data_IF_321968004047
#
_entry.id   IF_321968004047
#
_cell.length_a   1.000
_cell.length_b   1.000
_cell.length_c   1.000
_cell.angle_alpha   90.00
_cell.angle_beta   90.00
_cell.angle_gamma   90.00
#
_symmetry.space_group_name_H-M   'P 1'
#
loop_
_entity.id
_entity.type
_entity.pdbx_description
1 polymer ?
#
# COMPACT_ATOMS: atom_id res chain seq x y z
N UNK A 1 -15.52 -5.92 21.20
CA UNK A 1 -14.77 -4.37 20.79
C UNK A 1 -16.38 -3.60 21.30
N UNK A 2 -16.50 -2.60 22.25
CA UNK A 2 -17.59 -1.43 22.03
C UNK A 2 -16.96 -0.69 20.80
N UNK A 3 -17.73 -0.39 20.19
CA UNK A 3 -17.20 0.42 18.70
C UNK A 3 -17.65 1.63 19.85
N UNK A 4 -16.60 2.22 19.53
CA UNK A 4 -16.47 3.83 19.41
C UNK A 4 -17.01 4.40 19.02
N UNK A 5 -17.65 5.77 18.96
CA UNK A 5 -17.67 6.95 18.15
C UNK A 5 -18.06 6.39 17.10
N UNK A 6 -19.15 6.71 16.67
CA UNK A 6 -19.73 6.70 15.27
C UNK A 6 -20.08 7.89 14.27
N UNK A 7 -19.17 7.82 13.11
CA UNK A 7 -18.89 9.56 12.77
C UNK A 7 -20.06 9.75 11.95
N UNK A 8 -21.18 11.08 12.38
CA UNK A 8 -22.15 11.30 12.01
C UNK A 8 -21.91 12.19 10.69
N UNK A 9 -23.26 13.04 9.99
CA UNK A 9 -23.02 13.99 8.95
C UNK A 9 -22.51 15.54 9.30
N UNK A 10 -22.77 15.72 10.46
CA UNK A 10 -21.97 16.88 10.96
C UNK A 10 -20.62 17.08 10.95
N UNK A 11 -19.97 15.44 11.41
CA UNK A 11 -18.43 15.41 10.94
C UNK A 11 -17.35 15.56 10.10
N UNK A 12 -18.21 15.60 9.39
CA UNK A 12 -17.93 15.55 7.58
C UNK A 12 -17.25 16.64 7.34
N UNK A 13 -17.54 17.81 7.80
CA UNK A 13 -16.74 19.42 7.50
C UNK A 13 -15.24 19.04 8.43
N UNK A 14 -15.10 18.33 9.22
CA UNK A 14 -13.71 18.31 10.08
C UNK A 14 -12.74 17.13 9.08
N UNK A 15 -13.01 16.74 7.93
CA UNK A 15 -12.33 15.74 6.64
C UNK A 15 -12.04 17.01 5.79
N UNK A 16 -10.76 16.74 5.60
CA UNK A 16 -10.41 17.57 4.01
C UNK A 16 -9.70 16.60 3.18
N UNK A 17 -9.90 16.28 1.72
CA UNK A 17 -9.11 15.92 0.58
C UNK A 17 -7.87 15.64 1.22
N UNK A 18 -7.14 14.02 1.04
CA UNK A 18 -5.63 14.00 1.49
C UNK A 18 -4.69 13.18 -0.07
N UNK A 19 -5.73 12.66 -0.61
CA UNK A 19 -5.25 11.61 -1.79
C UNK A 19 -6.28 10.76 -1.68
N UNK A 20 -5.85 9.40 -2.93
CA UNK A 20 -6.80 8.41 -3.34
C UNK A 20 -6.36 7.53 -3.86
N UNK A 21 -6.56 6.13 -4.05
CA UNK A 21 -6.12 5.22 -4.52
C UNK A 21 -7.08 4.75 -5.52
N UNK A 22 -6.68 3.78 -5.95
CA UNK A 22 -7.78 3.01 -6.52
C UNK A 22 -9.25 2.49 -5.83
N UNK A 23 -8.66 1.99 -4.46
CA UNK A 23 -9.94 1.16 -3.77
C UNK A 23 -10.49 2.05 -2.63
N UNK A 24 -10.10 3.69 -2.15
CA UNK A 24 -9.50 3.85 -1.35
C UNK A 24 -9.47 5.79 -1.29
N UNK A 25 -9.92 5.97 -0.53
CA UNK A 25 -10.09 7.84 -0.39
C UNK A 25 -9.52 8.21 0.62
N UNK A 26 -8.38 9.16 0.87
CA UNK A 26 -7.40 9.55 2.25
C UNK A 26 -8.55 10.70 2.62
N UNK A 27 -8.35 10.81 3.59
CA UNK A 27 -8.78 12.33 4.41
C UNK A 27 -8.17 12.69 5.20
N UNK A 28 -7.35 14.02 5.71
CA UNK A 28 -7.02 14.27 6.95
C UNK A 28 -7.43 15.16 8.07
N UNK A 29 -8.02 14.82 8.89
CA UNK A 29 -8.40 15.23 10.15
C UNK A 29 -8.21 17.20 9.77
N UNK A 30 -8.87 18.05 10.47
CA UNK A 30 -8.88 19.39 10.18
C UNK A 30 -9.69 19.90 11.16
N UNK A 31 -10.20 18.97 12.37
CA UNK A 31 -11.28 19.66 13.49
C UNK A 31 -10.36 20.09 14.34
N UNK A 32 -11.12 20.30 16.05
CA UNK A 32 -10.13 20.30 17.21
C UNK A 32 -11.01 19.13 18.41
N UNK A 33 -11.24 18.08 17.61
CA UNK A 33 -11.25 16.67 18.46
C UNK A 33 -9.72 16.41 19.22
N UNK A 34 -9.13 16.56 19.87
CA UNK A 34 -8.05 15.68 20.93
C UNK A 34 -7.44 14.16 20.17
N UNK A 35 -8.51 13.84 20.28
CA UNK A 35 -8.58 12.15 19.85
C UNK A 35 -8.20 11.62 18.31
N UNK A 36 -8.69 12.67 17.27
CA UNK A 36 -8.59 12.75 16.26
C UNK A 36 -7.39 13.48 15.47
N UNK A 37 -6.87 14.66 15.99
CA UNK A 37 -5.31 15.10 15.71
C UNK A 37 -4.41 14.52 15.31
N UNK A 38 -4.24 15.02 13.85
CA UNK A 38 -2.65 13.65 13.18
C UNK A 38 -3.71 12.80 12.99
N UNK A 39 -4.86 12.76 12.70
CA UNK A 39 -5.39 11.41 11.97
C UNK A 39 -5.67 11.47 10.45
N UNK A 40 -5.70 10.46 9.48
CA UNK A 40 -6.21 10.47 8.65
C UNK A 40 -7.57 9.11 9.04
N UNK A 41 -8.64 9.06 7.83
CA UNK A 41 -10.13 8.78 7.49
C UNK A 41 -9.34 7.81 6.26
N UNK A 42 -9.41 6.51 5.87
CA UNK A 42 -9.33 5.69 4.94
C UNK A 42 -10.96 5.20 4.75
N UNK A 43 -11.72 5.87 3.81
CA UNK A 43 -12.47 5.31 3.04
C UNK A 43 -12.79 4.65 2.08
N UNK A 44 -13.67 3.54 1.44
CA UNK A 44 -13.41 2.90 1.03
C UNK A 44 -14.20 3.33 -0.76
N UNK A 45 -14.03 2.95 -1.79
CA UNK A 45 -14.25 3.42 -2.74
C UNK A 45 -15.24 1.98 -3.51
N UNK A 46 -15.89 2.35 -4.60
CA UNK A 46 -16.63 1.25 -5.57
C UNK A 46 -16.27 2.07 -6.80
N UNK A 47 -16.30 0.91 -7.87
CA UNK A 47 -15.93 1.41 -9.33
C UNK A 47 -17.43 1.40 -9.72
N UNK A 48 -17.27 2.37 -10.98
CA UNK A 48 -18.74 2.95 -11.04
C UNK A 48 -18.98 1.89 -12.32
N UNK A 49 -18.67 0.73 -12.85
CA UNK A 49 -18.59 0.41 -13.99
C UNK A 49 -18.40 -1.19 -14.44
N UNK A 50 -18.65 -1.73 -13.09
CA UNK A 50 -18.63 -3.20 -12.98
C UNK A 50 -19.47 -3.78 -12.08
N UNK A 51 -20.55 -4.67 -12.36
CA UNK A 51 -21.61 -5.48 -11.27
C UNK A 51 -20.92 -5.92 -10.37
N UNK A 52 -20.32 -5.08 -9.53
CA UNK A 52 -19.57 -5.70 -7.90
C UNK A 52 -20.60 -6.85 -7.00
N UNK A 53 -20.47 -8.15 -7.13
CA UNK A 53 -21.19 -8.93 -6.20
C UNK A 53 -20.76 -7.83 -4.58
N UNK A 54 -22.54 -7.83 -3.89
CA UNK A 54 -22.65 -7.24 -3.19
C UNK A 54 -21.67 -7.00 -1.90
N UNK A 55 -21.52 -5.80 -1.88
CA UNK A 55 -20.27 -4.96 -1.20
C UNK A 55 -20.08 -5.31 0.29
N UNK A 56 -21.10 -6.21 1.11
CA UNK A 56 -21.36 -6.31 2.79
C UNK A 56 -21.52 -8.32 2.50
N UNK A 57 -20.17 -8.95 2.00
CA UNK A 57 -20.01 -10.24 2.26
C UNK A 57 -19.16 -10.62 3.87
N UNK A 58 -20.97 -10.60 4.37
CA UNK A 58 -20.23 -10.58 6.14
C UNK A 58 -19.86 -12.23 6.52
N UNK A 59 -19.31 -12.54 5.29
CA UNK A 59 -18.72 -14.00 5.98
C UNK A 59 -17.38 -14.33 4.57
N UNK A 60 -16.93 -15.35 4.88
CA UNK A 60 -16.08 -15.62 3.85
C UNK A 60 -16.17 -16.69 3.25
N UNK A 61 -16.49 -16.66 1.97
CA UNK A 61 -16.70 -18.08 0.75
C UNK A 61 -15.66 -19.14 1.61
N UNK A 62 -16.75 -20.56 0.85
CA UNK A 62 -15.97 -21.46 1.10
C UNK A 62 -14.25 -21.74 1.30
N UNK A 63 -13.98 -21.03 -0.06
CA UNK A 63 -12.44 -21.36 -0.30
C UNK A 63 -11.67 -20.05 0.62
N UNK A 64 -12.23 -18.95 0.66
CA UNK A 64 -11.51 -18.00 1.76
C UNK A 64 -11.28 -18.57 2.63
N UNK A 65 -12.39 -19.07 3.62
CA UNK A 65 -12.16 -20.20 4.82
C UNK A 65 -11.39 -21.23 4.97
N UNK A 66 -10.89 -22.16 3.57
CA UNK A 66 -9.90 -22.80 3.57
C UNK A 66 -8.63 -22.19 3.66
N UNK A 67 -8.29 -20.98 2.89
CA UNK A 67 -7.23 -20.30 3.23
C UNK A 67 -6.86 -19.40 4.38
N UNK A 68 -8.24 -18.85 5.15
CA UNK A 68 -7.75 -17.81 6.53
C UNK A 68 -8.90 -18.18 7.23
N UNK A 69 -9.76 -19.05 7.30
CA UNK A 69 -9.96 -19.67 8.36
C UNK A 69 -9.44 -20.04 9.45
N UNK A 70 -8.89 -20.38 9.53
CA UNK A 70 -7.20 -20.95 10.81
C UNK A 70 -6.85 -19.84 11.61
N UNK A 71 -7.44 -18.26 11.22
CA UNK A 71 -6.88 -17.17 12.19
C UNK A 71 -8.21 -16.65 12.22
N UNK A 72 -8.49 -16.87 13.84
CA UNK A 72 -10.16 -16.37 14.21
C UNK A 72 -10.24 -15.10 13.79
N UNK A 73 -9.28 -14.08 14.31
CA UNK A 73 -9.48 -12.61 14.33
C UNK A 73 -9.24 -12.34 12.87
N UNK A 74 -9.28 -12.56 11.67
CA UNK A 74 -9.94 -12.65 10.01
C UNK A 74 -11.62 -13.09 10.55
N UNK A 75 -11.85 -14.07 10.94
CA UNK A 75 -13.23 -14.71 11.00
C UNK A 75 -13.94 -13.96 11.21
N UNK A 76 -13.62 -13.02 12.72
CA UNK A 76 -14.50 -12.27 13.07
C UNK A 76 -14.88 -10.71 12.53
N UNK A 77 -13.78 -10.35 11.67
CA UNK A 77 -13.37 -9.51 11.40
C UNK A 77 -14.28 -9.42 10.17
N UNK A 78 -14.68 -10.44 9.30
CA UNK A 78 -15.55 -10.40 8.25
C UNK A 78 -16.82 -9.82 8.70
N UNK A 79 -17.49 -10.09 9.83
CA UNK A 79 -18.80 -9.70 9.93
C UNK A 79 -18.83 -7.86 10.80
N UNK A 80 -17.29 -7.81 11.08
CA UNK A 80 -17.58 -5.99 11.23
C UNK A 80 -16.85 -5.16 10.39
N UNK A 81 -16.92 -5.71 9.11
CA UNK A 81 -16.46 -5.22 7.99
C UNK A 81 -14.70 -4.42 8.52
N UNK A 82 -14.27 -5.03 9.40
CA UNK A 82 -12.86 -4.87 9.84
C UNK A 82 -11.42 -5.77 9.08
N UNK A 83 -12.12 -6.41 8.13
CA UNK A 83 -11.24 -7.33 7.51
C UNK A 83 -9.76 -6.87 7.07
N UNK A 84 -9.77 -5.70 6.77
CA UNK A 84 -8.26 -5.26 6.02
C UNK A 84 -7.33 -4.55 7.44
N UNK A 85 -8.00 -4.63 8.39
CA UNK A 85 -7.33 -3.69 9.17
C UNK A 85 -7.00 -5.31 10.49
N UNK A 86 -7.40 -6.34 10.46
CA UNK A 86 -7.21 -7.34 10.82
C UNK A 86 -6.30 -8.69 10.12
N UNK A 87 -6.09 -7.88 8.58
CA UNK A 87 -5.15 -8.26 7.50
C UNK A 87 -4.12 -7.38 7.77
N UNK A 88 -3.71 -6.41 7.95
CA UNK A 88 -2.86 -5.68 8.21
C UNK A 88 -1.94 -5.85 10.07
N UNK A 89 -2.98 -6.39 10.85
CA UNK A 89 -2.56 -6.44 12.18
C UNK A 89 -2.04 -7.79 12.48
N UNK A 90 -2.73 -9.08 12.44
CA UNK A 90 -2.47 -10.17 12.45
C UNK A 90 -1.85 -11.61 11.09
N UNK A 91 -1.66 -10.44 10.01
CA UNK A 91 -1.03 -11.03 8.87
C UNK A 91 0.40 -10.20 8.53
N UNK A 92 0.15 -9.02 8.02
CA UNK A 92 1.25 -8.28 7.68
C UNK A 92 1.85 -7.83 8.82
N UNK A 93 1.89 -7.57 9.80
CA UNK A 93 3.01 -7.79 10.85
C UNK A 93 3.76 -8.34 11.17
N UNK A 94 3.29 -9.74 11.17
CA UNK A 94 3.88 -11.37 11.31
C UNK A 94 5.31 -11.18 10.05
N UNK A 95 5.13 -10.41 9.02
CA UNK A 95 6.06 -10.55 7.94
C UNK A 95 7.20 -9.39 7.82
N UNK A 96 6.55 -7.90 7.71
CA UNK A 96 6.86 -6.95 8.48
C UNK A 96 7.69 -6.38 9.43
N UNK A 97 7.22 -6.79 10.44
CA UNK A 97 7.40 -6.39 11.89
C UNK A 97 6.28 -5.64 12.71
N UNK A 98 5.36 -5.81 13.58
CA UNK A 98 4.66 -5.14 14.36
C UNK A 98 4.95 -3.13 14.18
N UNK A 99 6.08 -2.98 14.37
CA UNK A 99 7.13 -1.35 14.96
C UNK A 99 6.67 -1.08 13.57
N UNK A 100 6.64 -1.74 12.24
CA UNK A 100 6.20 -1.07 10.72
C UNK A 100 4.91 -0.99 10.11
N UNK A 101 4.22 -1.56 10.61
CA UNK A 101 2.93 -1.79 10.71
C UNK A 101 1.90 -0.86 11.27
N UNK A 102 1.35 -0.25 10.60
CA UNK A 102 -0.10 0.56 11.16
C UNK A 102 -0.95 -0.11 10.46
N UNK A 103 -1.81 -0.76 11.33
CA UNK A 103 -3.48 -1.04 10.82
C UNK A 103 -4.69 -0.47 10.84
N UNK A 104 -4.01 0.40 12.07
CA UNK A 104 -5.34 1.39 12.05
C UNK A 104 -6.23 0.86 12.70
N UNK A 105 -7.13 1.62 13.36
CA UNK A 105 -8.72 1.29 13.80
C UNK A 105 -9.73 2.14 13.52
N UNK A 106 -10.63 0.42 13.71
CA UNK A 106 -11.54 1.13 12.72
C UNK A 106 -13.04 1.93 13.74
N UNK A 107 -13.53 2.46 12.53
CA UNK A 107 -14.57 3.37 13.17
C UNK A 107 -15.93 3.45 12.27
N UNK A 108 -17.14 3.77 13.07
CA UNK A 108 -18.27 3.66 12.53
C UNK A 108 -18.53 4.38 11.87
N UNK A 109 -19.07 4.67 10.62
CA UNK A 109 -19.63 5.23 9.90
C UNK A 109 -21.02 5.64 9.42
N UNK A 110 -21.70 6.87 9.03
CA UNK A 110 -23.23 6.89 8.65
C UNK A 110 -23.23 6.71 6.86
N UNK A 111 -24.47 6.37 6.65
CA UNK A 111 -24.37 6.72 5.37
C UNK A 111 -24.53 8.35 4.87
N UNK A 112 -25.31 8.74 5.61
CA UNK A 112 -25.34 10.42 5.59
C UNK A 112 -23.77 10.90 5.37
N UNK A 113 -22.97 10.70 6.69
CA UNK A 113 -21.36 10.60 6.45
C UNK A 113 -20.61 10.99 5.19
N UNK A 114 -20.89 10.10 4.53
CA UNK A 114 -20.31 9.06 3.24
C UNK A 114 -20.13 9.65 1.68
N UNK A 115 -22.03 10.11 2.00
CA UNK A 115 -22.40 11.17 0.98
C UNK A 115 -22.24 12.54 1.12
N UNK A 116 -22.41 12.74 2.46
CA UNK A 116 -21.65 14.45 2.69
C UNK A 116 -20.23 14.44 2.12
N UNK A 117 -19.17 13.30 2.53
CA UNK A 117 -17.54 13.20 2.18
C UNK A 117 -17.97 13.64 0.86
N UNK A 118 -18.25 12.30 0.08
CA UNK A 118 -18.70 12.40 -1.24
C UNK A 118 -18.72 13.84 -2.07
N UNK A 119 -19.61 14.70 -1.56
CA UNK A 119 -19.79 15.42 -2.00
C UNK A 119 -18.64 16.96 -2.15
N UNK A 120 -18.35 16.68 -0.72
CA UNK A 120 -17.06 17.33 0.12
C UNK A 120 -16.07 18.01 -0.80
N UNK A 121 -15.75 16.16 -0.96
CA UNK A 121 -14.33 16.20 -1.81
C UNK A 121 -14.38 16.15 -3.41
N UNK A 122 -15.34 16.18 -4.10
CA UNK A 122 -15.90 15.83 -5.78
C UNK A 122 -14.77 16.98 -6.27
N UNK A 123 -14.53 18.62 -5.87
CA UNK A 123 -13.45 19.43 -7.04
C UNK A 123 -11.93 19.28 -6.51
N UNK A 124 -11.82 18.29 -5.32
CA UNK A 124 -10.52 17.80 -5.13
C UNK A 124 -9.86 16.48 -5.62
N UNK A 125 -10.89 16.32 -6.16
CA UNK A 125 -10.36 15.04 -6.91
C UNK A 125 -10.42 14.85 -8.29
N UNK A 126 -9.33 14.16 -8.79
CA UNK A 126 -8.44 14.44 -9.92
C UNK A 126 -9.94 13.48 -10.85
N UNK A 127 -10.34 14.25 -12.04
CA UNK A 127 -11.52 13.95 -12.97
C UNK A 127 -11.67 12.60 -13.24
N UNK A 128 -10.22 12.01 -13.65
CA UNK A 128 -10.39 10.85 -13.87
C UNK A 128 -10.60 9.19 -12.97
N UNK A 129 -10.07 10.23 -11.56
CA UNK A 129 -10.55 9.50 -10.59
C UNK A 129 -11.92 9.47 -9.97
N UNK A 130 -12.73 10.39 -9.98
CA UNK A 130 -14.23 10.57 -9.85
C UNK A 130 -14.99 9.89 -11.50
N UNK A 131 -14.22 10.00 -12.49
CA UNK A 131 -14.85 9.16 -13.31
C UNK A 131 -14.98 7.69 -13.43
N UNK A 132 -13.99 7.04 -12.49
CA UNK A 132 -13.66 5.37 -12.55
C UNK A 132 -14.27 5.07 -11.38
N UNK A 133 -14.74 5.86 -9.89
CA UNK A 133 -15.15 5.67 -8.69
C UNK A 133 -15.93 6.70 -7.69
N UNK A 134 -16.75 5.58 -6.92
CA UNK A 134 -17.27 6.54 -6.06
C UNK A 134 -17.06 6.22 -4.53
N UNK A 135 -17.46 7.00 -3.79
CA UNK A 135 -17.04 6.66 -1.75
C UNK A 135 -18.20 5.48 -2.04
N UNK A 136 -18.01 4.55 -1.13
CA UNK A 136 -19.03 3.26 -1.06
C UNK A 136 -19.78 4.17 0.14
N UNK A 137 -21.05 4.39 -0.18
CA UNK A 137 -21.74 4.61 1.07
C UNK A 137 -22.45 3.80 1.89
N UNK A 138 -22.56 2.69 1.60
CA UNK A 138 -23.09 1.42 1.61
C UNK A 138 -22.22 0.63 2.90
N UNK A 139 -20.88 1.54 3.25
CA UNK A 139 -20.03 0.97 4.35
C UNK A 139 -20.27 1.47 5.36
N UNK A 140 -20.11 0.42 6.22
CA UNK A 140 -20.16 0.10 8.18
C UNK A 140 -19.24 1.00 8.78
N UNK A 141 -18.22 0.76 8.20
CA UNK A 141 -16.95 1.33 9.07
C UNK A 141 -15.64 2.12 8.02
N UNK A 142 -14.75 2.88 8.55
CA UNK A 142 -13.89 3.60 7.96
C UNK A 142 -12.35 3.01 9.23
N UNK A 143 -11.33 3.05 8.06
CA UNK A 143 -10.03 2.92 8.81
C UNK A 143 -9.70 4.44 9.30
N UNK A 144 -9.45 4.39 10.55
CA UNK A 144 -8.65 5.89 10.97
C UNK A 144 -7.05 5.28 11.27
N UNK A 145 -6.16 5.99 10.95
CA UNK A 145 -4.83 5.38 11.02
C UNK A 145 -4.02 7.10 11.41
N UNK A 146 -3.21 6.52 11.98
CA UNK A 146 -1.99 7.70 12.15
C UNK A 146 -1.95 8.54 10.92
N UNK A 147 -1.34 10.28 10.71
CA UNK A 147 -1.46 10.84 9.16
C UNK A 147 0.37 10.65 9.60
N UNK A 148 0.80 9.73 8.71
CA UNK A 148 1.76 9.67 8.86
C UNK A 148 3.17 9.90 7.95
N UNK A 149 2.41 11.12 7.15
CA UNK A 149 2.90 12.89 6.61
C UNK A 149 3.20 13.93 7.73
N UNK A 150 2.53 13.53 9.15
CA UNK A 150 3.40 14.38 10.30
C UNK A 150 3.82 13.66 10.84
N UNK A 151 5.22 13.73 11.63
CA UNK A 151 6.26 13.00 12.97
C UNK A 151 5.29 13.27 14.13
N UNK A 152 4.52 14.17 14.82
CA UNK A 152 3.85 13.99 15.80
C UNK A 152 2.65 14.89 15.44
N UNK A 153 1.32 13.97 16.13
CA UNK A 153 -0.01 14.79 15.78
C UNK A 153 -0.65 15.83 16.18
N UNK A 154 0.77 16.85 16.24
CA UNK A 154 0.36 18.19 16.64
C UNK A 154 1.27 19.16 15.50
N UNK A 155 0.56 19.72 14.83
CA UNK A 155 1.03 20.74 13.78
C UNK A 155 1.58 21.94 13.83
N UNK A 156 1.78 22.35 15.40
CA UNK A 156 2.08 23.75 15.71
C UNK A 156 3.40 23.49 16.23
N UNK A 157 4.25 22.56 16.52
CA UNK A 157 6.06 22.92 16.60
C UNK A 157 6.67 21.71 16.10
N UNK A 158 6.65 21.00 15.01
CA UNK A 158 7.79 20.49 14.46
C UNK A 158 7.66 20.60 13.09
N UNK A 159 8.89 21.10 12.66
CA UNK A 159 9.50 20.79 11.22
C UNK A 159 9.60 19.37 10.27
N UNK A 160 8.57 18.67 9.87
CA UNK A 160 8.44 17.65 9.88
C UNK A 160 8.24 17.15 7.99
N UNK A 161 9.28 16.40 7.81
CA UNK A 161 9.56 16.01 6.71
C UNK A 161 8.96 14.55 6.46
N UNK A 162 7.93 13.80 6.03
CA UNK A 162 7.79 12.84 5.14
C UNK A 162 7.93 12.63 3.91
N UNK A 163 8.25 11.50 3.60
CA UNK A 163 8.31 10.68 2.28
C UNK A 163 7.65 9.83 2.25
N UNK A 164 6.71 9.28 0.90
CA UNK A 164 5.77 7.97 0.31
C UNK A 164 6.79 7.73 -0.80
N UNK A 165 7.18 6.59 -0.74
CA UNK A 165 8.09 5.00 -1.59
C UNK A 165 6.70 3.89 -1.92
N UNK A 166 6.32 3.87 -3.36
CA UNK A 166 5.83 3.17 -3.29
C UNK A 166 6.65 2.01 -4.76
N UNK A 167 7.46 0.76 -4.37
CA UNK A 167 7.82 0.37 -4.56
C UNK A 167 7.42 -0.94 -5.91
N UNK A 168 7.26 -0.10 -6.65
CA UNK A 168 6.38 -1.28 -8.20
C UNK A 168 6.08 -0.43 -9.45
N UNK A 169 6.33 0.66 -9.57
CA UNK A 169 6.30 0.62 -11.16
C UNK A 169 7.57 1.09 -12.03
N UNK A 170 7.72 0.95 -12.94
CA UNK A 170 8.92 0.91 -13.94
C UNK A 170 9.20 2.37 -14.08
N UNK A 171 10.29 3.11 -13.60
CA UNK A 171 10.41 4.17 -14.22
C UNK A 171 11.98 3.96 -14.23
N UNK A 172 12.91 5.36 -14.07
CA UNK A 172 14.13 5.57 -14.27
C UNK A 172 14.88 4.97 -12.57
N UNK A 173 14.26 4.38 -11.83
CA UNK A 173 14.31 3.97 -11.07
C UNK A 173 14.74 2.65 -10.74
N UNK A 174 16.28 1.90 -10.58
CA UNK A 174 16.12 0.67 -10.63
C UNK A 174 15.79 0.21 -9.04
N UNK A 175 14.50 -0.73 -9.03
CA UNK A 175 14.51 -1.83 -7.97
C UNK A 175 15.55 -2.36 -7.23
N UNK A 176 16.25 -2.91 -7.99
CA UNK A 176 17.69 -4.06 -7.49
C UNK A 176 18.40 -2.47 -6.70
N UNK A 177 18.95 -1.50 -6.91
CA UNK A 177 19.26 -0.38 -5.86
C UNK A 177 18.46 -0.21 -4.91
N UNK A 178 17.51 0.21 -4.71
CA UNK A 178 16.64 -0.02 -3.71
C UNK A 178 17.00 -1.06 -2.79
N UNK A 179 16.58 -1.73 -3.22
CA UNK A 179 16.58 -3.80 -1.95
C UNK A 179 18.04 -3.89 -2.20
N UNK A 180 19.46 -3.37 -2.53
CA UNK A 180 20.44 -3.82 -2.56
C UNK A 180 21.10 -3.98 -1.43
N UNK A 181 20.64 -3.36 -0.41
CA UNK A 181 21.48 -3.09 0.62
C UNK A 181 22.71 -2.71 0.83
N UNK A 182 22.97 -1.90 -0.03
CA UNK A 182 24.33 -0.81 -0.16
C UNK A 182 23.57 0.78 -0.39
N UNK A 183 24.27 1.32 0.35
CA UNK A 183 23.79 2.77 0.46
C UNK A 183 24.21 3.68 -0.67
N UNK A 184 25.32 3.29 -1.00
CA UNK A 184 25.56 4.08 -2.46
C UNK A 184 24.41 3.72 -3.39
N UNK A 185 24.03 2.27 -3.91
CA UNK A 185 22.98 1.99 -4.43
C UNK A 185 21.31 2.73 -3.81
N UNK A 186 21.48 2.66 -3.17
CA UNK A 186 20.27 2.94 -2.55
C UNK A 186 19.62 4.50 -2.45
N UNK A 187 21.20 5.23 -2.67
CA UNK A 187 21.57 6.73 -3.01
C UNK A 187 20.76 6.91 -4.42
N UNK A 188 22.15 6.15 -5.55
CA UNK A 188 21.30 6.16 -6.47
C UNK A 188 19.67 5.98 -7.07
N UNK A 189 19.00 5.14 -6.35
CA UNK A 189 17.80 5.15 -6.47
C UNK A 189 16.75 6.48 -6.13
N UNK A 190 17.40 6.75 -4.93
CA UNK A 190 16.59 8.06 -4.36
C UNK A 190 16.43 9.18 -5.35
N UNK A 191 18.24 9.49 -5.68
CA UNK A 191 18.60 10.20 -6.97
C UNK A 191 17.25 10.25 -8.09
N UNK A 192 17.30 9.22 -8.39
CA UNK A 192 16.76 9.38 -9.85
C UNK A 192 14.87 9.18 -9.71
N UNK A 193 14.54 8.46 -8.46
CA UNK A 193 13.36 9.36 -7.79
C UNK A 193 13.31 10.78 -8.09
N UNK A 194 13.73 11.94 -8.34
CA UNK A 194 14.08 12.95 -8.20
C UNK A 194 13.53 13.63 -10.12
N UNK A 195 14.13 12.89 -10.62
CA UNK A 195 14.18 12.31 -12.01
C UNK A 195 12.42 12.00 -13.18
N UNK A 196 12.09 10.89 -12.46
CA UNK A 196 11.05 10.53 -12.66
C UNK A 196 10.04 9.32 -11.26
N UNK A 197 9.81 10.59 -10.50
CA UNK A 197 8.66 9.84 -9.33
C UNK A 197 7.64 9.28 -9.90
N UNK A 198 6.98 9.56 -10.85
CA UNK A 198 5.84 9.28 -11.26
C UNK A 198 4.82 8.96 -10.38
N UNK A 199 4.19 7.85 -9.64
CA UNK A 199 3.19 7.34 -8.48
C UNK A 199 3.88 6.59 -7.44
N UNK A 200 5.76 6.32 -7.63
CA UNK A 200 6.59 5.83 -6.50
C UNK A 200 7.08 6.86 -5.78
N UNK A 201 6.85 8.16 -5.67
CA UNK A 201 7.78 9.04 -5.22
C UNK A 201 7.16 10.11 -4.62
N UNK A 202 6.61 10.40 -3.32
CA UNK A 202 5.83 11.79 -2.66
C UNK A 202 6.27 12.47 -1.86
N UNK A 203 6.77 13.72 -1.44
CA UNK A 203 7.61 13.98 -0.64
C UNK A 203 6.31 15.08 0.33
N UNK A 204 6.03 15.35 1.35
CA UNK A 204 5.44 16.18 2.17
C UNK A 204 5.78 16.89 3.26
N UNK A 205 6.28 17.84 3.38
CA UNK A 205 6.26 18.83 4.32
C UNK A 205 5.11 19.98 5.58
N UNK A 206 5.21 19.02 6.76
CA UNK A 206 4.25 19.63 7.57
C UNK A 206 2.73 18.85 7.55
N UNK A 207 2.74 17.80 6.30
CA UNK A 207 1.27 16.87 6.39
C UNK A 207 0.75 17.63 4.76
N UNK A 208 1.47 18.61 4.12
CA UNK A 208 1.45 18.76 3.36
C UNK A 208 1.96 18.43 1.99
N UNK A 209 1.33 18.06 0.85
CA UNK A 209 2.16 17.42 -0.29
C UNK A 209 2.82 18.47 -0.98
N UNK A 210 4.41 18.46 -0.95
CA UNK A 210 5.27 19.31 -1.82
C UNK A 210 5.98 18.84 -3.08
N UNK A 211 5.58 17.56 -3.28
CA UNK A 211 6.29 16.48 -4.85
C UNK A 211 5.77 15.39 -5.22
N UNK A 212 5.28 15.23 -5.91
CA UNK A 212 4.60 14.44 -6.71
C UNK A 212 3.32 14.51 -7.07
N UNK A 213 2.42 13.40 -7.38
CA UNK A 213 1.18 13.56 -7.90
C UNK A 213 -0.20 13.27 -6.75
N UNK A 214 -0.64 13.66 -6.38
CA UNK A 214 -2.38 13.73 -5.27
C UNK A 214 -2.86 12.31 -5.77
N UNK A 215 -2.58 12.36 -6.97
CA UNK A 215 -3.80 10.62 -7.91
C UNK A 215 -3.36 9.93 -8.15
N UNK A 216 -2.18 9.53 -8.30
CA UNK A 216 -1.56 8.32 -8.96
C UNK A 216 -0.74 8.14 -10.16
N UNK A 217 -0.94 9.19 -10.75
CA UNK A 217 -0.30 9.71 -12.07
C UNK A 217 0.26 11.16 -11.88
N UNK A 218 1.43 10.74 -12.17
CA UNK A 218 2.41 12.16 -12.29
C UNK A 218 3.14 11.47 -13.48
N UNK A 219 2.99 12.58 -14.46
CA UNK A 219 4.14 12.25 -15.44
C UNK A 219 5.49 12.47 -15.71
N UNK A 220 6.36 13.01 -15.80
CA UNK A 220 7.45 13.66 -16.01
C UNK A 220 6.91 14.91 -14.99
N UNK A 221 8.53 15.25 -13.98
CA UNK A 221 8.19 16.59 -13.59
C UNK A 221 8.63 17.45 -14.25
N UNK A 222 7.56 18.44 -14.60
CA UNK A 222 8.15 19.55 -14.73
C UNK A 222 9.41 20.37 -13.72
N UNK A 223 10.84 20.94 -14.55
CA UNK A 223 11.88 21.71 -13.70
C UNK A 223 11.33 22.47 -12.47
N UNK A 224 10.18 23.70 -12.67
CA UNK A 224 9.79 24.15 -12.16
C UNK A 224 8.76 23.45 -10.80
N UNK A 225 8.37 22.03 -10.92
CA UNK A 225 8.00 21.78 -9.82
C UNK A 225 8.62 21.01 -9.23
N UNK A 226 10.16 20.69 -9.56
CA UNK A 226 11.34 20.15 -8.89
C UNK A 226 12.02 21.49 -7.80
N UNK A 227 11.93 22.48 -8.47
CA UNK A 227 12.76 23.79 -7.98
C UNK A 227 11.97 24.58 -6.94
N UNK A 228 10.20 24.66 -6.77
CA UNK A 228 9.38 24.44 -5.70
C UNK A 228 9.60 23.38 -5.08
N UNK A 229 9.95 22.33 -5.35
CA UNK A 229 10.02 21.63 -3.96
C UNK A 229 11.35 21.28 -3.18
N UNK A 230 12.21 21.87 -3.29
CA UNK A 230 13.74 21.90 -3.53
C UNK A 230 13.62 23.58 -2.83
N UNK A 231 12.79 24.54 -2.99
CA UNK A 231 12.46 25.85 -1.89
C UNK A 231 11.90 25.11 -0.84
N UNK A 232 10.41 24.76 -0.93
CA UNK A 232 9.89 23.96 0.67
C UNK A 232 10.69 23.22 1.37
N UNK A 233 11.38 22.25 0.79
CA UNK A 233 12.09 21.21 1.65
C UNK A 233 13.38 22.01 2.59
N UNK A 234 13.47 22.90 1.89
CA UNK A 234 14.60 23.81 2.80
C UNK A 234 14.04 24.97 3.64
N UNK A 235 13.08 25.58 3.04
CA UNK A 235 12.27 26.22 3.95
C UNK A 235 11.82 25.77 5.20
N UNK A 236 11.05 24.00 5.00
CA UNK A 236 10.93 23.39 6.05
C UNK A 236 11.91 22.90 7.38
N UNK A 237 12.70 21.87 6.63
CA UNK A 237 13.83 21.38 7.01
C UNK A 237 15.31 22.45 7.28
N UNK A 238 15.60 23.39 6.99
CA UNK A 238 16.89 23.80 6.02
C UNK A 238 18.24 22.90 5.69
N UNK A 239 17.39 22.02 5.23
CA UNK A 239 18.34 20.89 4.39
C UNK A 239 18.08 21.17 3.11
N UNK A 240 19.45 20.97 1.93
CA UNK A 240 19.74 21.14 0.87
C UNK A 240 18.90 19.59 0.36
N UNK A 241 19.09 19.20 -1.27
CA UNK A 241 18.66 18.21 -1.74
C UNK A 241 19.57 17.05 -1.53
N UNK A 242 21.15 17.41 -1.24
CA UNK A 242 22.01 16.02 -1.27
C UNK A 242 21.73 16.21 0.60
N UNK A 243 22.13 16.79 1.22
CA UNK A 243 21.54 16.66 2.86
C UNK A 243 20.24 15.56 3.04
N UNK A 244 19.09 15.92 2.13
CA UNK A 244 17.63 15.10 2.01
C UNK A 244 18.16 13.76 1.63
N UNK A 245 18.66 13.78 0.32
CA UNK A 245 19.03 12.74 -0.47
C UNK A 245 19.88 11.64 1.00
N UNK A 246 21.00 11.98 1.09
CA UNK A 246 21.64 11.47 2.30
C UNK A 246 20.79 10.70 3.76
N UNK A 247 19.75 11.66 4.49
CA UNK A 247 19.49 11.17 4.86
C UNK A 247 18.43 10.38 4.87
N UNK A 248 17.51 10.53 3.59
CA UNK A 248 16.48 9.32 3.76
C UNK A 248 17.63 8.01 3.55
N UNK A 249 18.53 7.49 2.76
CA UNK A 249 19.52 6.98 2.14
C UNK A 249 19.75 6.00 3.67
N UNK A 250 20.50 7.37 4.45
CA UNK A 250 20.97 6.69 5.78
C UNK A 250 19.68 5.69 6.69
N UNK A 251 18.75 6.63 6.62
CA UNK A 251 17.02 6.12 7.00
C UNK A 251 16.66 4.70 6.83
N UNK A 252 16.69 4.39 5.30
CA UNK A 252 16.77 3.42 4.78
C UNK A 252 17.08 2.22 5.30
N UNK A 253 18.66 2.49 5.03
CA UNK A 253 20.03 1.86 4.99
C UNK A 253 19.50 0.68 6.92
N UNK A 254 19.70 2.08 7.63
CA UNK A 254 19.44 1.60 8.99
C UNK A 254 18.24 0.54 9.52
N UNK A 255 17.38 1.36 9.07
CA UNK A 255 15.51 0.88 9.52
C UNK A 255 15.53 -1.06 9.13
N UNK A 256 16.83 -1.28 8.20
CA UNK A 256 16.18 -2.73 7.62
C UNK A 256 14.95 -2.98 7.00
N UNK A 257 14.38 -2.01 6.81
CA UNK A 257 12.61 -2.55 6.71
C UNK A 257 12.35 -2.67 5.48
N UNK A 258 13.12 -2.11 4.61
CA UNK A 258 13.28 -3.05 2.69
C UNK A 258 13.38 -4.62 3.07
N UNK A 259 14.41 -5.04 3.86
CA UNK A 259 14.60 -6.33 3.91
C UNK A 259 13.53 -7.67 4.14
N UNK A 260 12.82 -6.85 5.08
CA UNK A 260 11.58 -7.28 5.70
C UNK A 260 10.67 -7.20 4.36
N UNK A 261 10.21 -6.31 3.56
CA UNK A 261 9.43 -5.86 2.61
C UNK A 261 10.29 -7.52 1.68
N UNK A 262 11.40 -7.43 0.85
CA UNK A 262 12.04 -7.85 0.05
C UNK A 262 11.62 -9.45 0.19
N UNK A 263 11.97 -9.73 1.38
CA UNK A 263 11.78 -11.52 1.92
C UNK A 263 10.12 -11.55 2.16
N UNK A 264 9.28 -10.35 2.19
CA UNK A 264 7.74 -11.08 2.09
C UNK A 264 7.62 -10.83 0.54
N UNK A 265 7.95 -9.98 0.15
CA UNK A 265 7.89 -10.59 -1.33
C UNK A 265 8.30 -11.96 -2.15
N UNK A 266 9.15 -11.92 -1.73
CA UNK A 266 10.24 -13.59 -2.46
C UNK A 266 9.37 -14.68 -1.37
N UNK A 267 7.73 -14.55 -0.78
CA UNK A 267 6.76 -15.65 -0.23
C UNK A 267 6.43 -16.35 -1.37
N UNK A 268 6.30 -15.37 -2.64
CA UNK A 268 6.06 -15.60 -4.38
C UNK A 268 7.35 -16.26 -4.67
N UNK A 269 7.37 -17.29 -4.82
CA UNK A 269 8.13 -18.68 -5.25
C UNK A 269 8.27 -19.52 -6.37
N UNK A 270 6.40 -19.45 -6.94
CA UNK A 270 6.08 -20.06 -7.82
C UNK A 270 5.48 -18.96 -9.24
N UNK A 271 5.29 -17.57 -8.78
CA UNK A 271 4.93 -16.75 -9.60
C UNK A 271 3.33 -16.89 -9.65
N UNK A 272 2.78 -16.17 -10.44
CA UNK A 272 1.03 -16.14 -10.64
C UNK A 272 1.36 -17.71 -11.91
N UNK A 273 2.60 -17.47 -12.75
CA UNK A 273 2.10 -18.82 -13.61
C UNK A 273 2.23 -20.20 -12.63
N UNK A 274 2.54 -20.44 -11.54
CA UNK A 274 2.51 -21.46 -11.01
C UNK A 274 0.93 -21.44 -9.97
N UNK A 275 1.20 -20.36 -9.21
CA UNK A 275 0.04 -20.31 -8.13
C UNK A 275 -1.29 -20.51 -8.61
N UNK A 276 -1.71 -20.38 -9.88
CA UNK A 276 -2.77 -20.27 -10.92
C UNK A 276 -3.23 -21.70 -10.87
N UNK A 277 -2.42 -22.54 -11.23
CA UNK A 277 -2.31 -24.35 -11.16
C UNK A 277 -3.40 -24.18 -9.77
N UNK A 278 -2.50 -24.29 -8.68
CA UNK A 278 -2.56 -24.59 -7.18
C UNK A 278 -4.02 -23.40 -7.04
N UNK A 279 -4.80 -22.69 -7.32
CA UNK A 279 -5.63 -21.88 -7.44
C UNK A 279 -7.21 -23.27 -7.92
N UNK A 280 -6.68 -23.92 -9.09
CA UNK A 280 -7.81 -24.67 -9.65
C UNK A 280 -8.21 -25.32 -8.76
N UNK A 281 -6.58 -26.05 -8.52
CA UNK A 281 -7.06 -27.05 -6.63
C UNK A 281 -7.63 -27.03 -5.96
N UNK A 282 -7.51 -25.84 -5.27
CA UNK A 282 -8.31 -25.13 -4.47
C UNK A 282 -9.69 -25.02 -4.69
N UNK A 283 -10.07 -24.62 -5.65
CA UNK A 283 -11.94 -24.77 -6.21
C UNK A 283 -12.30 -25.71 -7.01
N UNK A 284 -11.35 -26.69 -6.48
CA UNK A 284 -11.97 -27.70 -7.38
C UNK A 284 -12.37 -28.00 -8.74
N UNK A 285 -12.06 -26.73 -9.61
CA UNK A 285 -12.77 -26.91 -11.01
C UNK A 285 -11.18 -27.37 -11.65
N UNK A 286 -11.56 -27.56 -12.99
CA UNK A 286 -10.21 -27.82 -14.50
C UNK A 286 -9.96 -26.75 -14.59
N UNK A 287 -8.48 -26.83 -14.98
CA UNK A 287 -7.52 -26.10 -15.28
C UNK A 287 -8.12 -25.21 -16.36
N UNK A 288 -8.09 -24.46 -16.87
CA UNK A 288 -8.35 -23.58 -18.06
C UNK A 288 -6.83 -23.55 -18.50
N UNK A 289 -5.76 -23.27 -18.05
CA UNK A 289 -4.36 -23.26 -18.20
C UNK A 289 -4.04 -24.24 -18.75
N UNK A 290 -4.25 -25.53 -18.20
CA UNK A 290 -3.85 -26.38 -19.15
C UNK A 290 -4.34 -27.09 -20.22
N UNK A 291 -5.70 -26.62 -20.32
CA UNK A 291 -6.73 -27.31 -21.30
C UNK A 291 -5.99 -25.77 -22.29
N UNK A 292 -5.58 -24.98 -22.61
CA UNK A 292 -5.67 -24.15 -23.49
C UNK A 292 -4.01 -23.96 -23.69
N UNK A 293 -3.24 -24.52 -23.11
CA UNK A 293 -1.65 -25.00 -23.66
C UNK A 293 -1.44 -26.44 -24.36
N UNK A 294 -0.64 -26.49 -25.12
CA UNK A 294 -0.67 -27.39 -26.11
C UNK A 294 1.22 -28.33 -26.00
N UNK A 295 2.40 -27.11 -25.10
CA UNK A 295 3.41 -27.63 -24.70
C UNK A 295 3.87 -28.63 -23.87
N UNK A 296 4.36 -29.85 -24.22
CA UNK A 296 4.57 -31.15 -23.41
C UNK A 296 5.44 -30.94 -22.41
N UNK A 297 6.44 -29.61 -22.67
CA UNK A 297 7.34 -30.01 -21.37
C UNK A 297 6.85 -28.63 -20.21
N UNK A 298 5.98 -27.63 -20.65
CA UNK A 298 4.72 -26.47 -19.85
C UNK A 298 3.64 -28.06 -18.81
N UNK A 299 3.16 -28.88 -19.89
CA UNK A 299 1.88 -29.56 -19.61
C UNK A 299 2.74 -30.86 -17.94
N UNK A 300 3.90 -31.10 -18.09
CA UNK A 300 4.74 -31.92 -17.61
C UNK A 300 5.20 -31.19 -15.96
N UNK A 301 5.78 -29.95 -16.21
CA UNK A 301 5.56 -28.98 -15.08
C UNK A 301 3.82 -28.84 -14.00
N UNK A 302 3.26 -28.16 -15.00
CA UNK A 302 2.10 -28.06 -14.46
C UNK A 302 1.32 -29.63 -14.13
N UNK A 303 1.94 -30.79 -14.33
CA UNK A 303 1.37 -31.98 -13.60
C UNK A 303 1.48 -32.27 -12.26
N UNK A 304 3.22 -31.67 -11.96
CA UNK A 304 3.83 -31.72 -11.07
C UNK A 304 2.80 -30.90 -9.73
N UNK A 305 2.65 -29.55 -10.46
CA UNK A 305 1.80 -28.34 -9.41
C UNK A 305 0.08 -29.28 -8.79
N UNK A 306 -0.31 -29.99 -10.27
CA UNK A 306 -1.59 -30.34 -9.49
C UNK A 306 -1.72 -32.14 -8.97
N UNK A 307 -0.36 -32.51 -8.65
CA UNK A 307 0.27 -33.67 -8.03
C UNK A 307 0.24 -32.85 -6.40
N UNK A 308 0.64 -31.58 -5.88
CA UNK A 308 0.53 -31.31 -4.83
C UNK A 308 -0.89 -31.78 -3.43
N UNK A 309 -0.45 -31.57 -2.52
CA UNK A 309 -1.61 -32.12 -1.56
C UNK A 309 -2.13 -30.58 -1.78
N UNK A 310 -3.79 -30.51 -0.75
CA UNK A 310 -4.29 -29.60 -0.70
C UNK A 310 -3.86 -28.44 -0.02
N UNK A 311 -3.24 -28.92 1.20
CA UNK A 311 -2.49 -27.77 2.43
C UNK A 311 -1.39 -27.04 1.43
N UNK A 312 -0.03 -27.81 0.38
CA UNK A 312 0.61 -27.35 0.43
C UNK A 312 0.08 -26.08 -1.04
N UNK A 313 -0.94 -26.64 -1.67
CA UNK A 313 -1.93 -25.81 -2.64
C UNK A 313 -2.80 -24.73 -1.80
N UNK A 314 -3.34 -24.80 -0.80
CA UNK A 314 -3.37 -23.71 0.21
C UNK A 314 -2.29 -22.65 0.57
N UNK A 315 -1.31 -23.43 1.07
CA UNK A 315 -0.03 -22.58 1.64
C UNK A 315 0.23 -22.03 0.34
N UNK A 316 0.99 -22.31 -0.97
CA UNK A 316 1.53 -21.40 -1.81
C UNK A 316 0.78 -20.39 -2.50
N UNK A 317 -0.67 -20.62 -2.49
CA UNK A 317 -1.60 -19.48 -3.13
C UNK A 317 -1.96 -18.38 -1.94
N UNK A 318 -1.90 -19.10 -0.62
CA UNK A 318 -1.82 -17.66 0.90
C UNK A 318 -0.23 -17.01 0.52
N UNK A 319 0.88 -17.88 0.16
CA UNK A 319 1.98 -16.76 0.62
C UNK A 319 1.84 -15.84 -1.07
N UNK A 320 1.52 -16.59 -2.37
CA UNK A 320 1.16 -15.50 -2.94
C UNK A 320 0.02 -14.26 -3.36
N UNK A 321 -0.25 -14.32 -2.27
CA UNK A 321 -1.50 -13.34 -1.91
C UNK A 321 -0.45 -12.60 -1.01
N UNK A 322 0.06 -12.80 0.04
CA UNK A 322 0.98 -12.17 1.02
C UNK A 322 2.40 -11.72 0.30
N UNK A 323 2.58 -11.66 -1.07
CA UNK A 323 3.44 -10.93 -1.65
C UNK A 323 2.53 -10.54 -2.24
N UNK A 324 1.77 -11.10 -2.78
CA UNK A 324 0.90 -9.19 -3.66
C UNK A 324 0.42 -7.80 -3.09
N UNK A 325 0.35 -8.68 -1.55
CA UNK A 325 0.12 -7.44 -0.56
C UNK A 325 1.54 -6.34 -0.43
N UNK A 326 2.59 -7.29 -0.24
CA UNK A 326 3.67 -6.64 -0.18
C UNK A 326 4.31 -5.83 -1.40
N UNK A 327 4.05 -6.64 -3.04
CA UNK A 327 4.07 -6.13 -3.85
C UNK A 327 3.92 -4.48 -4.38
N UNK A 328 2.40 -4.55 -3.23
CA UNK A 328 1.68 -3.06 -3.69
C UNK A 328 1.09 -2.41 -2.49
N UNK A 329 2.12 -2.66 -1.57
CA UNK A 329 2.08 -1.29 -0.22
C UNK A 329 3.00 -0.34 -1.06
N UNK A 330 2.93 0.28 0.05
CA UNK A 330 3.74 2.17 0.04
C UNK A 330 4.60 2.29 1.66
N UNK A 331 5.76 2.32 1.53
CA UNK A 331 6.63 2.77 2.80
C UNK A 331 6.42 4.04 2.97
N UNK A 332 6.10 4.58 4.13
CA UNK A 332 6.38 5.63 4.52
C UNK A 332 7.55 6.38 5.54
N UNK A 333 8.25 7.11 5.42
CA UNK A 333 9.16 7.87 6.21
C UNK A 333 9.25 8.91 6.82
N UNK A 334 8.66 9.29 7.84
CA UNK A 334 9.15 10.21 8.37
C UNK A 334 9.96 10.81 8.92
N UNK A 335 10.29 11.94 9.32
CA UNK A 335 11.35 12.65 9.65
C UNK A 335 11.27 14.26 10.87
N UNK A 336 11.89 14.27 12.02
CA UNK A 336 12.17 15.62 12.64
C UNK A 336 12.85 16.01 13.05
N UNK A 337 14.04 16.85 13.03
CA UNK A 337 14.89 17.27 13.25
C UNK A 337 15.13 16.89 15.38
N UNK A 338 16.05 16.24 15.85
CA UNK A 338 16.06 16.37 17.29
C UNK A 338 16.32 17.62 18.02
N UNK A 339 15.79 18.10 19.25
CA UNK A 339 16.12 19.77 19.64
C UNK A 339 17.05 19.27 20.43
N UNK A 340 17.21 18.48 21.55
CA UNK A 340 18.40 17.82 22.24
C UNK A 340 18.84 16.61 22.19
N UNK A 341 19.73 16.75 22.48
CA UNK A 341 21.26 15.56 22.13
C UNK A 341 21.56 14.60 23.13
N UNK A 342 20.84 15.30 24.08
CA UNK A 342 20.48 14.87 25.55
C UNK A 342 19.31 13.58 25.77
N UNK A 343 18.82 14.25 25.47
CA UNK A 343 17.12 13.01 25.49
C UNK A 343 17.13 11.24 24.80
N UNK A 344 17.30 10.67 25.51
CA UNK A 344 16.79 9.53 24.79
C UNK A 344 15.01 9.56 24.02
N UNK A 345 15.33 8.93 22.89
CA UNK A 345 14.09 9.10 21.95
C UNK A 345 13.64 7.79 21.47
N UNK A 346 12.37 7.64 21.75
CA UNK A 346 11.92 5.87 21.52
C UNK A 346 11.65 6.08 19.72
N UNK A 347 12.44 7.04 18.98
CA UNK A 347 11.70 6.48 17.44
C UNK A 347 13.81 6.60 17.71
N UNK A 348 13.75 5.53 16.24
CA UNK A 348 14.80 5.50 15.23
C UNK A 348 15.73 6.39 14.81
N UNK A 349 16.71 6.73 14.82
CA UNK A 349 17.63 8.54 14.54
C UNK A 349 18.55 7.94 13.83
N UNK A 350 18.82 9.02 12.74
CA UNK A 350 19.94 8.81 11.68
C UNK A 350 20.96 10.38 12.28
N UNK A 351 22.26 10.48 12.58
CA UNK A 351 22.96 11.11 12.65
C UNK A 351 23.44 12.01 11.20
N UNK A 352 23.22 12.66 10.85
CA UNK A 352 23.65 13.68 9.70
C UNK A 352 24.64 14.20 9.57
N UNK A 353 25.59 13.78 9.20
CA UNK A 353 27.73 14.11 9.29
C UNK A 353 27.45 15.46 8.37
N UNK A 354 26.55 15.90 7.12
CA UNK A 354 26.80 16.80 6.46
C UNK A 354 26.61 17.92 7.25
N UNK A 355 25.67 17.85 8.07
CA UNK A 355 25.00 19.07 9.07
C UNK A 355 25.34 19.02 10.32
N UNK A 356 25.73 18.39 10.92
CA UNK A 356 26.03 17.50 11.88
C UNK A 356 24.97 17.71 13.18
N UNK A 357 23.93 17.45 12.49
CA UNK A 357 22.67 17.10 13.45
C UNK A 357 21.79 15.91 13.17
N UNK A 358 21.24 15.67 14.44
CA UNK A 358 20.39 13.86 14.44
C UNK A 358 18.79 14.15 13.96
N UNK A 359 18.42 13.38 13.32
CA UNK A 359 16.86 13.33 12.96
C UNK A 359 16.50 11.77 13.55
N UNK A 360 15.51 12.38 14.22
CA UNK A 360 14.82 11.08 14.68
C UNK A 360 13.80 11.03 13.30
N UNK A 361 13.48 9.63 12.82
CA UNK A 361 12.50 9.42 11.90
C UNK A 361 11.74 7.95 12.31
N UNK A 362 10.19 7.59 11.89
CA UNK A 362 9.68 6.20 11.90
C UNK A 362 9.32 5.76 10.63
N UNK A 363 9.63 4.33 10.04
CA UNK A 363 9.09 3.93 8.65
C UNK A 363 8.03 2.74 8.93
N UNK A 364 7.09 3.16 7.56
CA UNK A 364 5.89 2.40 8.50
C UNK A 364 5.05 2.34 7.23
N UNK A 365 4.33 1.01 7.30
CA UNK A 365 3.59 0.62 6.00
C UNK A 365 2.21 0.90 6.51
N UNK A 366 1.61 1.85 5.86
CA UNK A 366 0.78 2.40 6.15
C UNK A 366 -0.13 0.99 5.53
N UNK A 367 -1.66 0.89 6.77
CA UNK A 367 -2.67 -0.41 6.34
C UNK A 367 -2.88 -0.25 4.69
N UNK A 368 -2.56 -2.06 4.29
CA UNK A 368 -2.37 -2.20 2.79
C UNK A 368 -4.03 -1.83 2.02
N UNK A 369 -3.60 -1.88 0.92
CA UNK A 369 -5.10 -1.37 0.12
C UNK A 369 -5.76 -2.25 0.11
N UNK A 370 -5.67 -3.34 0.35
CA UNK A 370 -7.15 -4.63 0.29
C UNK A 370 -5.93 -5.86 0.23
N UNK A 371 -7.05 -7.02 1.34
CA UNK A 371 -6.46 -8.43 1.51
C UNK A 371 -7.25 -8.95 0.51
N UNK A 372 -6.36 -9.42 -0.66
CA UNK A 372 -6.27 -10.19 -1.49
C UNK A 372 -7.37 -11.83 -1.19
N UNK A 373 -8.83 -11.71 -1.44
CA UNK A 373 -9.09 -13.12 -1.41
C UNK A 373 -9.76 -13.62 -2.25
N UNK A 374 -10.02 -15.23 -2.19
CA UNK A 374 -9.88 -15.96 -3.22
C UNK A 374 -11.35 -15.96 -4.02
N UNK A 375 -12.46 -14.75 -3.35
CA UNK A 375 -13.49 -15.12 -4.05
C UNK A 375 -13.56 -14.94 -5.49
N UNK A 376 -15.10 -14.89 -5.86
CA UNK A 376 -15.05 -13.88 -7.10
C UNK A 376 -14.94 -12.44 -7.33
N UNK A 377 -14.11 -11.58 -6.75
CA UNK A 377 -12.77 -10.95 -6.91
C UNK A 377 -11.56 -11.39 -7.68
N UNK A 378 -11.31 -12.34 -7.66
CA UNK A 378 -10.48 -12.75 -8.60
C UNK A 378 -11.14 -13.92 -9.59
N UNK A 379 -12.36 -13.87 -9.76
CA UNK A 379 -13.07 -14.70 -11.34
C UNK A 379 -13.42 -13.87 -11.87
N UNK A 380 -13.77 -12.96 -11.15
CA UNK A 380 -14.37 -11.65 -12.45
C UNK A 380 -13.81 -10.63 -13.65
N UNK A 381 -12.55 -11.07 -13.57
CA UNK A 381 -12.45 -10.83 -14.98
C UNK A 381 -10.91 -11.86 -15.20
N UNK A 382 -11.22 -13.42 -15.33
CA UNK A 382 -10.46 -14.26 -15.84
C UNK A 382 -11.53 -14.27 -16.85
N UNK A 383 -11.88 -13.56 -17.77
CA UNK A 383 -12.75 -13.40 -18.91
C UNK A 383 -12.01 -13.36 -19.90
N UNK A 384 -11.21 -14.75 -20.62
CA UNK A 384 -10.30 -14.93 -22.03
C UNK A 384 -11.20 -14.37 -22.87
N UNK A 385 -10.41 -13.59 -23.26
CA UNK A 385 -10.96 -12.98 -24.97
C UNK A 385 -9.84 -13.22 -25.94
N UNK A 386 -9.52 -14.35 -26.73
CA UNK A 386 -8.92 -14.54 -28.29
C UNK A 386 -7.53 -15.35 -27.33
N UNK A 387 -7.56 -16.05 -29.02
CA UNK A 387 -6.20 -17.20 -28.49
C UNK A 387 -5.31 -17.06 -29.03
N UNK A 388 -4.54 -15.85 -29.44
CA UNK A 388 -3.39 -15.58 -29.84
C UNK A 388 -2.29 -14.72 -29.08
N UNK A 389 -2.32 -14.09 -28.19
CA UNK A 389 -1.68 -13.87 -27.09
C UNK A 389 -2.34 -13.72 -25.64
N UNK A 390 -1.73 -14.13 -24.84
CA UNK A 390 -1.94 -14.93 -23.43
C UNK A 390 -2.00 -13.52 -22.47
N UNK A 391 -3.02 -12.92 -22.56
CA UNK A 391 -3.34 -11.04 -21.96
C UNK A 391 -4.37 -11.70 -20.83
N UNK A 392 -3.85 -12.51 -19.60
CA UNK A 392 -4.68 -12.22 -18.59
C UNK A 392 -5.38 -11.17 -17.81
N UNK A 393 -6.39 -10.67 -18.52
CA UNK A 393 -6.73 -9.72 -17.88
C UNK A 393 -7.74 -9.56 -16.73
N UNK A 394 -7.34 -10.09 -15.94
CA UNK A 394 -7.68 -9.03 -14.28
C UNK A 394 -7.20 -9.78 -13.48
N UNK A 395 -6.30 -9.58 -13.10
CA UNK A 395 -5.66 -8.64 -12.40
C UNK A 395 -4.71 -7.51 -13.06
N UNK A 396 -6.09 -6.71 -12.61
CA UNK A 396 -5.25 -5.29 -12.84
C UNK A 396 -3.90 -4.57 -12.10
N UNK A 397 -3.40 -5.37 -11.44
CA UNK A 397 -2.07 -4.85 -10.82
C UNK A 397 -0.53 -6.08 -10.78
N UNK A 398 -1.51 -7.31 -11.34
CA UNK A 398 -0.16 -8.25 -11.61
C UNK A 398 0.24 -8.11 -12.64
N UNK A 399 -0.65 -8.50 -13.54
CA UNK A 399 -0.35 -8.87 -15.88
C UNK A 399 0.40 -7.88 -15.64
N UNK A 400 1.10 -6.63 -15.41
CA UNK A 400 1.56 -5.66 -15.92
C UNK A 400 3.68 -5.95 -15.48
N UNK A 401 2.97 -6.86 -14.35
CA UNK A 401 4.21 -6.90 -13.43
C UNK A 401 5.03 -8.11 -13.09
N UNK A 402 4.77 -8.84 -14.14
CA UNK A 402 5.45 -10.29 -14.08
C UNK A 402 6.73 -10.70 -15.14
N UNK A 403 6.93 -10.24 -16.30
CA UNK A 403 7.62 -9.90 -16.95
C UNK A 403 9.11 -9.78 -16.69
N UNK A 404 9.37 -9.00 -15.55
CA UNK A 404 10.79 -8.77 -14.79
C UNK A 404 11.13 -9.40 -13.69
N UNK A 405 10.47 -10.09 -13.38
CA UNK A 405 11.05 -11.70 -12.59
C UNK A 405 11.99 -12.50 -12.93
N UNK A 406 11.85 -12.90 -13.83
CA UNK A 406 13.12 -13.34 -15.05
C UNK A 406 14.38 -12.92 -14.97
N UNK A 407 14.70 -11.56 -14.56
CA UNK A 407 16.12 -11.73 -14.28
C UNK A 407 16.62 -11.57 -12.93
N UNK A 408 15.94 -11.60 -11.91
CA UNK A 408 16.17 -11.83 -10.62
C UNK A 408 16.68 -12.99 -10.17
N UNK A 409 16.41 -13.63 -11.21
CA UNK A 409 16.96 -15.34 -10.79
C UNK A 409 18.27 -16.07 -11.21
N UNK A 410 19.11 -15.44 -12.40
CA UNK A 410 20.23 -15.57 -12.64
C UNK A 410 21.00 -14.69 -12.27
N UNK A 411 22.15 -15.03 -11.10
CA UNK A 411 23.24 -15.17 -10.32
C UNK A 411 23.67 -15.94 -9.57
#
# INVERSE_FOLDING_TARGET
MEMDAVLQAGDAKDWAYKGEGAANLILSYTGSSPSMLGKVLRVKKILKDKSQPASNCMVFSSHEQLLWGHIPELVESVKQDCLNQAYAVHVMSQHLGANHVDGGVCIGVSMDFLELVEKNVLNSRPTWRVNASSVDSTANVALLIADHSLFSGNTKDSSCIAVEIKISKTSDYNPLDLFSGSKERICMAIKAFFSTPQNNFRIFANGSLVFGGMGGGAGSVHPDERDKCLEDLSKVSGLELSDFIELLSEAIFKSGVLCKLLATQKLDDHDIEGAIHLYYNIISQPCLVCKNTTDAELLWKYALLHSLSLDKSLKIVRDFLISATAKDCSLMISFRPRESVIAESEYDSVFLESVKRIYDYKSLFPSPPQCWLIGPRLAGGLAIKDSSRVALLAIPFCFYRVTLLMFIGQD
#
